data_IF_613818733496
#
_entry.id   IF_613818733496
#
_cell.length_a   1.000
_cell.length_b   1.000
_cell.length_c   1.000
_cell.angle_alpha   90.00
_cell.angle_beta   90.00
_cell.angle_gamma   90.00
#
_symmetry.space_group_name_H-M   'P 1'
#
loop_
_entity.id
_entity.type
_entity.pdbx_description
1 polymer ?
#
# COMPACT_ATOMS: atom_id res chain seq x y z
N UNK A 1 -1.49 12.85 -10.62
CA UNK A 1 -0.60 12.87 -9.59
C UNK A 1 0.02 12.11 -9.01
N UNK A 2 1.55 12.02 -8.13
CA UNK A 2 2.11 11.63 -7.06
C UNK A 2 1.92 12.01 -6.01
N UNK A 3 1.64 11.12 -4.87
CA UNK A 3 1.36 11.70 -3.49
C UNK A 3 1.83 10.62 -2.84
N UNK A 4 3.20 11.13 -1.86
CA UNK A 4 3.36 10.72 -0.63
C UNK A 4 3.06 10.84 0.50
N UNK A 5 2.61 9.61 1.35
CA UNK A 5 1.93 10.17 2.44
C UNK A 5 2.89 9.08 3.49
N UNK A 6 3.51 9.46 4.87
CA UNK A 6 3.22 8.96 6.01
C UNK A 6 1.78 8.48 6.65
N UNK A 7 2.00 6.88 6.74
CA UNK A 7 0.91 6.48 6.93
C UNK A 7 1.26 4.54 7.97
N UNK A 8 0.24 4.64 9.03
CA UNK A 8 0.51 3.25 9.55
C UNK A 8 -0.41 1.99 8.58
N UNK A 9 0.57 1.10 8.73
CA UNK A 9 -0.27 -0.41 7.84
C UNK A 9 -1.03 -1.02 9.12
N UNK A 10 -2.25 -1.24 8.41
CA UNK A 10 -3.25 -1.84 9.00
C UNK A 10 -3.53 -3.22 8.77
N UNK A 11 -3.10 -3.89 7.56
CA UNK A 11 -2.93 -4.98 6.93
C UNK A 11 -2.30 -4.96 5.60
N UNK A 12 -1.90 -6.18 5.21
CA UNK A 12 -1.22 -6.87 4.09
C UNK A 12 -1.69 -7.96 3.69
N UNK A 13 -2.41 -7.88 2.42
CA UNK A 13 -2.66 -9.51 1.80
C UNK A 13 -2.80 -9.43 0.23
N UNK A 14 -2.38 -10.54 -0.08
CA UNK A 14 -2.30 -10.95 -1.77
C UNK A 14 -4.02 -11.05 -1.90
N UNK A 15 -4.80 -10.27 -2.82
CA UNK A 15 -5.79 -10.32 -3.33
C UNK A 15 -5.60 -11.28 -5.38
N UNK A 16 -6.16 -11.89 -5.85
CA UNK A 16 -6.16 -11.46 -6.91
C UNK A 16 -7.20 -11.06 -7.27
N UNK A 17 -6.15 -10.18 -8.78
CA UNK A 17 -7.42 -9.37 -9.41
C UNK A 17 -7.65 -9.18 -10.46
N UNK A 18 -9.10 -9.31 -11.09
CA UNK A 18 -9.82 -9.50 -12.27
C UNK A 18 -9.71 -11.39 -12.69
N UNK A 19 -9.78 -11.42 -13.57
CA UNK A 19 -9.89 -12.76 -14.70
C UNK A 19 -8.54 -13.22 -15.00
N UNK A 20 -7.66 -12.56 -15.24
CA UNK A 20 -6.13 -12.95 -15.45
C UNK A 20 -5.27 -12.99 -14.02
N UNK A 21 -4.73 -14.41 -13.69
CA UNK A 21 -4.03 -14.67 -12.49
C UNK A 21 -3.18 -13.77 -12.32
N UNK A 22 -3.03 -12.24 -12.18
CA UNK A 22 -2.73 -11.54 -11.30
C UNK A 22 -2.64 -10.99 -9.84
N UNK A 23 -1.74 -11.39 -9.40
CA UNK A 23 -2.32 -11.56 -7.78
C UNK A 23 -1.38 -10.15 -7.30
N UNK A 24 -1.99 -9.32 -7.31
CA UNK A 24 -1.84 -8.28 -6.09
C UNK A 24 -1.55 -8.14 -4.73
N UNK A 25 -0.45 -7.88 -4.35
CA UNK A 25 -0.46 -7.20 -3.00
C UNK A 25 -1.77 -6.18 -2.73
N UNK A 26 -2.39 -6.05 -1.81
CA UNK A 26 -3.25 -5.41 -1.43
C UNK A 26 -2.71 -4.59 0.13
N UNK A 27 -2.60 -3.67 0.33
CA UNK A 27 -1.69 -2.99 1.38
C UNK A 27 -3.10 -1.87 2.29
N UNK A 28 -3.53 -2.30 3.45
CA UNK A 28 -4.84 -1.44 3.72
C UNK A 28 -3.68 -0.45 4.84
N UNK A 29 -3.81 1.26 4.36
CA UNK A 29 -3.00 1.84 5.35
C UNK A 29 -4.11 2.75 6.16
N UNK A 30 -3.99 3.57 7.22
CA UNK A 30 -4.75 4.60 7.88
C UNK A 30 -4.16 5.68 8.09
N UNK A 31 -4.48 6.48 7.63
CA UNK A 31 -4.48 7.89 7.43
C UNK A 31 -4.32 8.69 8.97
N UNK A 32 -3.66 9.48 9.26
CA UNK A 32 -3.49 10.65 10.26
C UNK A 32 -5.50 11.06 10.71
N UNK A 33 -5.48 11.22 9.54
CA UNK A 33 -6.98 11.73 10.13
C UNK A 33 -7.90 10.60 10.33
N UNK A 34 -7.84 9.09 10.07
CA UNK A 34 -8.26 8.62 10.63
C UNK A 34 -9.11 7.74 9.26
N UNK A 35 -8.93 7.85 7.96
CA UNK A 35 -9.13 7.20 7.28
C UNK A 35 -8.80 5.69 6.89
N UNK A 36 -9.09 5.31 6.47
CA UNK A 36 -8.62 3.20 5.85
C UNK A 36 -8.16 4.11 4.27
N UNK A 37 -7.63 3.38 4.14
CA UNK A 37 -6.88 3.44 2.54
C UNK A 37 -6.34 2.13 1.73
N UNK A 38 -7.16 1.55 0.74
CA UNK A 38 -6.67 0.34 0.28
C UNK A 38 -5.69 0.97 -0.82
N UNK A 39 -4.16 0.26 -0.95
CA UNK A 39 -3.64 0.61 -2.41
C UNK A 39 -3.01 -0.75 -2.82
N UNK A 40 -2.94 -1.24 -4.13
CA UNK A 40 -2.92 -2.03 -4.70
C UNK A 40 -1.59 -1.76 -5.09
N UNK A 41 -0.64 -2.53 -4.25
CA UNK A 41 0.86 -2.84 -4.69
C UNK A 41 1.66 -3.81 -5.77
N UNK A 42 1.76 -3.85 -6.87
CA UNK A 42 2.70 -5.13 -8.01
C UNK A 42 3.16 -6.13 -6.49
N UNK A 43 2.98 -7.48 -6.84
CA UNK A 43 3.63 -8.69 -5.92
C UNK A 43 5.22 -8.52 -6.45
N UNK A 44 5.77 -7.38 -7.75
CA UNK A 44 7.43 -7.27 -7.34
C UNK A 44 7.84 -6.61 -6.46
N UNK A 45 6.68 -5.79 -5.52
CA UNK A 45 7.70 -4.92 -4.10
C UNK A 45 7.97 -5.72 -2.95
N UNK A 46 10.06 -5.92 -2.89
CA UNK A 46 10.26 -6.89 -2.25
C UNK A 46 9.95 -6.44 -0.35
N UNK A 47 9.82 -4.74 -0.52
CA UNK A 47 8.89 -4.51 0.47
C UNK A 47 7.95 -4.60 1.16
N UNK A 48 6.86 -5.54 0.28
CA UNK A 48 5.89 -6.02 0.53
C UNK A 48 5.25 -7.31 1.25
N UNK A 49 6.35 -8.10 1.84
CA UNK A 49 6.99 -8.86 2.34
C UNK A 49 7.30 -8.45 3.77
N UNK A 50 7.64 -7.30 3.99
CA UNK A 50 8.06 -6.94 5.11
C UNK A 50 7.28 -5.91 6.09
N UNK A 51 6.09 -6.02 5.29
CA UNK A 51 4.94 -4.69 6.06
C UNK A 51 4.48 -5.67 7.36
N UNK A 52 4.59 -5.14 8.31
CA UNK A 52 3.87 -5.77 9.42
C UNK A 52 2.43 -5.03 9.66
N UNK A 53 1.51 -5.67 10.10
CA UNK A 53 0.65 -4.62 11.01
C UNK A 53 1.32 -3.71 11.94
N UNK A 54 0.71 -2.42 12.15
CA UNK A 54 1.23 -1.27 12.81
C UNK A 54 2.47 -0.81 12.52
N UNK A 55 2.91 -1.02 11.58
CA UNK A 55 4.23 -0.47 10.75
C UNK A 55 3.88 1.14 9.98
N UNK A 56 4.99 1.86 10.52
CA UNK A 56 4.63 3.13 10.17
C UNK A 56 5.23 2.87 8.75
N UNK A 57 4.84 3.80 7.47
CA UNK A 57 5.28 3.37 6.26
C UNK A 57 4.79 4.87 5.53
N UNK A 58 6.21 5.08 4.75
CA UNK A 58 5.81 5.82 3.67
C UNK A 58 5.47 5.63 2.22
N UNK A 59 4.22 5.73 2.15
CA UNK A 59 3.33 5.26 0.57
C UNK A 59 3.32 6.18 -0.16
N UNK A 60 3.81 5.91 -2.09
CA UNK A 60 3.80 6.78 -2.98
C UNK A 60 2.54 6.24 -3.49
N UNK A 61 1.81 6.76 -3.51
CA UNK A 61 0.75 6.40 -4.99
C UNK A 61 0.48 7.36 -5.48
N UNK A 62 -0.35 6.82 -7.09
CA UNK A 62 -1.26 7.49 -7.79
C UNK A 62 -2.20 7.06 -8.32
N UNK A 63 -3.31 7.82 -8.25
CA UNK A 63 -4.39 7.22 -8.63
C UNK A 63 -4.69 6.68 -10.03
N UNK A 64 -4.97 5.82 -10.41
CA UNK A 64 -5.23 5.05 -11.73
C UNK A 64 -6.42 5.42 -12.12
N UNK A 65 -6.70 6.69 -13.42
CA UNK A 65 -7.56 6.42 -14.03
C UNK A 65 -8.13 5.61 -14.33
N UNK A 66 -9.66 5.20 -14.31
CA UNK A 66 -10.31 4.52 -14.64
C UNK A 66 -10.70 3.50 -13.51
N UNK A 67 -10.39 3.45 -12.31
CA UNK A 67 -10.67 2.25 -11.18
C UNK A 67 -11.12 2.61 -10.24
N UNK A 68 -10.85 3.63 -9.61
CA UNK A 68 -11.36 3.92 -8.15
C UNK A 68 -10.36 3.86 -7.26
N UNK A 69 -9.29 3.16 -7.60
CA UNK A 69 -8.30 2.61 -6.41
C UNK A 69 -6.80 3.41 -6.99
N UNK A 70 -6.39 3.32 -5.79
CA UNK A 70 -5.00 4.26 -6.02
C UNK A 70 -3.92 2.72 -6.06
N UNK A 71 -3.11 3.28 -6.45
CA UNK A 71 -1.99 2.04 -6.81
C UNK A 71 -0.63 2.48 -6.11
N UNK A 72 0.29 1.84 -5.39
CA UNK A 72 1.09 2.76 -4.70
C UNK A 72 2.41 1.83 -5.49
N UNK A 73 2.76 3.28 -5.49
CA UNK A 73 4.14 3.14 -6.87
C UNK A 73 5.62 3.11 -6.07
N UNK A 74 5.50 3.16 -5.40
CA UNK A 74 6.65 3.11 -3.37
C UNK A 74 6.17 2.74 -2.14
N UNK A 75 6.72 1.80 -1.27
CA UNK A 75 6.51 1.71 0.12
C UNK A 75 7.71 1.40 0.78
N UNK A 76 8.01 2.35 1.59
CA UNK A 76 8.77 2.12 2.80
C UNK A 76 8.82 2.24 4.05
N UNK A 77 9.25 1.18 4.78
CA UNK A 77 9.44 1.12 6.26
C UNK A 77 10.07 2.19 7.03
N UNK A 78 9.16 2.89 7.39
CA UNK A 78 9.81 4.12 8.06
C UNK A 78 10.41 3.36 9.57
N UNK A 79 11.49 3.17 9.63
CA UNK A 79 12.21 2.98 10.52
C UNK A 79 11.73 3.46 11.95
N UNK A 80 11.16 2.90 13.08
CA UNK A 80 11.52 3.66 14.34
C UNK A 80 12.77 3.63 14.67
N UNK A 81 13.43 4.99 14.54
CA UNK A 81 14.55 5.59 16.01
C UNK A 81 14.18 5.01 16.78
N UNK A 82 15.05 3.91 17.27
CA UNK A 82 15.38 3.26 18.73
C UNK A 82 16.08 4.38 19.56
#
# INVERSE_FOLDING_TARGET
MKREVRERTVSSQMESYGTTDVKRGIVTVQRESGEYVKLAVDSSFADFATLHEGADVSVEYEQLSGYGNLAATKIRLLKEED
#
